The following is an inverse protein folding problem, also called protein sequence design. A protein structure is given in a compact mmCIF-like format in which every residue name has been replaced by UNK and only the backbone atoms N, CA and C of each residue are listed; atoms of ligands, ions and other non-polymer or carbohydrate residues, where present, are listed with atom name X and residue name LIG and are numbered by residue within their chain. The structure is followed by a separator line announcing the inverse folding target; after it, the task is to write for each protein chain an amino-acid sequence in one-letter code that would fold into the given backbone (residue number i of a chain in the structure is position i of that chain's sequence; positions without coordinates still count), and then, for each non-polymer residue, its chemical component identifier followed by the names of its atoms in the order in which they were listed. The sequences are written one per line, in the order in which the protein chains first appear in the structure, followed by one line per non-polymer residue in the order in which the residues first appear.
data_IF_262755767029
#
_entry.id   IF_262755767029
#
_cell.length_a   1.000
_cell.length_b   1.000
_cell.length_c   1.000
_cell.angle_alpha   90.00
_cell.angle_beta   90.00
_cell.angle_gamma   90.00
#
_symmetry.space_group_name_H-M   'P 1'
#
loop_
_entity.id
_entity.type
_entity.pdbx_description
1 polymer ?
#
# COMPACT_ATOMS: atom_id res chain seq x y z
N UNK A 1 19.53 -0.45 11.82
CA UNK A 1 19.50 -1.87 11.32
C UNK A 1 20.63 -2.40 11.74
N UNK A 2 20.58 -3.86 11.93
CA UNK A 2 21.82 -4.90 12.38
C UNK A 2 22.03 -5.88 11.05
N UNK A 3 23.08 -6.11 10.74
CA UNK A 3 23.79 -7.08 9.74
C UNK A 3 24.67 -7.92 10.21
N UNK A 4 24.30 -9.11 10.39
CA UNK A 4 24.99 -9.88 10.86
C UNK A 4 26.48 -10.89 9.72
N UNK A 5 27.56 -10.45 10.13
CA UNK A 5 28.89 -10.71 9.25
C UNK A 5 28.54 -10.13 7.40
N UNK A 6 28.28 -9.51 7.45
CA UNK A 6 28.46 -8.32 6.37
C UNK A 6 29.48 -7.64 5.88
N UNK A 7 30.75 -7.92 5.48
CA UNK A 7 31.86 -6.57 5.63
C UNK A 7 31.53 -5.43 3.85
N UNK A 8 30.04 -5.59 3.71
CA UNK A 8 29.63 -4.54 2.28
C UNK A 8 29.17 -3.86 2.51
N UNK A 9 28.12 -3.98 3.76
CA UNK A 9 27.57 -2.09 3.47
C UNK A 9 28.19 -1.19 4.10
N UNK A 10 29.10 -1.50 3.11
CA UNK A 10 30.67 0.30 2.92
C UNK A 10 29.62 0.90 1.25
N UNK A 11 29.11 1.69 2.19
CA UNK A 11 29.41 2.90 1.18
C UNK A 11 30.85 3.48 1.49
N UNK A 12 30.94 4.35 0.54
CA UNK A 12 32.31 5.18 0.61
C UNK A 12 32.22 6.29 1.64
N UNK A 13 31.51 6.20 2.58
CA UNK A 13 31.67 7.19 3.68
C UNK A 13 32.47 6.66 4.83
N UNK A 14 32.82 8.13 5.04
CA UNK A 14 33.73 7.62 6.47
C UNK A 14 32.79 7.06 7.89
N UNK A 15 31.79 7.11 7.87
CA UNK A 15 30.81 6.97 8.95
C UNK A 15 30.87 5.76 9.20
N UNK A 16 31.20 4.83 8.10
CA UNK A 16 30.76 3.25 9.03
C UNK A 16 31.39 2.32 9.97
N UNK A 17 31.24 2.45 10.83
CA UNK A 17 32.41 1.65 11.54
C UNK A 17 31.91 -0.05 11.56
N UNK A 18 32.04 -0.63 10.89
CA UNK A 18 31.40 -2.05 11.13
C UNK A 18 33.38 -2.54 10.84
N UNK A 19 33.30 -3.54 12.58
CA UNK A 19 34.03 -4.41 13.19
C UNK A 19 34.24 -5.43 12.13
N UNK A 20 35.77 -6.18 11.73
CA UNK A 20 35.40 -7.32 10.71
C UNK A 20 34.99 -8.06 10.83
N UNK A 21 34.35 -8.35 12.15
CA UNK A 21 33.53 -9.95 12.29
C UNK A 21 32.72 -9.38 13.97
N UNK A 22 31.39 -9.90 13.48
CA UNK A 22 30.12 -9.03 14.24
C UNK A 22 29.07 -8.32 13.54
N UNK A 23 27.83 -8.16 14.85
CA UNK A 23 27.14 -7.45 14.12
C UNK A 23 27.66 -5.84 13.96
N UNK A 24 26.92 -5.49 12.73
CA UNK A 24 27.04 -3.93 12.63
C UNK A 24 25.97 -2.99 12.72
N UNK A 25 26.27 -1.82 13.73
CA UNK A 25 25.25 -0.91 13.84
C UNK A 25 25.28 0.04 12.80
N UNK A 26 24.51 0.35 11.60
CA UNK A 26 24.43 1.48 10.52
C UNK A 26 23.34 2.65 10.97
N UNK A 27 24.05 3.68 11.66
CA UNK A 27 23.23 5.10 11.98
C UNK A 27 22.37 5.62 10.68
N UNK A 28 23.17 5.44 9.89
CA UNK A 28 22.59 6.59 8.73
C UNK A 28 23.52 5.54 7.18
N UNK A 29 22.20 5.47 6.37
CA UNK A 29 23.24 4.57 5.03
C UNK A 29 22.27 5.46 4.21
N UNK A 30 23.59 5.20 2.92
CA UNK A 30 23.39 6.17 1.51
C UNK A 30 23.94 5.07 0.46
N UNK A 31 23.11 4.70 -0.60
CA UNK A 31 23.52 4.06 -1.34
C UNK A 31 22.99 4.99 -2.88
N UNK A 32 23.37 5.56 -3.75
CA UNK A 32 23.49 5.28 -5.18
C UNK A 32 23.72 7.17 -5.75
N UNK A 33 23.25 7.66 -6.25
CA UNK A 33 23.63 9.19 -6.64
C UNK A 33 22.19 10.17 -6.23
N UNK A 34 22.63 11.10 -6.19
CA UNK A 34 20.99 11.96 -5.58
C UNK A 34 21.15 13.26 -6.89
N UNK A 35 19.68 14.03 -6.59
CA UNK A 35 19.57 14.38 -7.77
C UNK A 35 18.82 16.03 -7.00
N UNK A 36 19.59 16.60 -6.83
CA UNK A 36 18.72 18.01 -6.66
C UNK A 36 18.51 19.04 -8.13
N UNK A 37 17.32 19.60 -7.61
CA UNK A 37 16.80 19.79 -8.34
C UNK A 37 16.78 19.59 -10.00
N UNK A 38 16.54 18.31 -10.21
CA UNK A 38 16.41 17.62 -11.47
C UNK A 38 18.04 17.23 -12.06
N UNK A 39 19.11 17.70 -11.52
CA UNK A 39 20.04 17.73 -11.89
C UNK A 39 21.12 16.90 -10.92
N UNK A 40 21.95 15.79 -11.50
CA UNK A 40 22.83 14.86 -10.75
C UNK A 40 24.22 15.87 -9.50
N UNK A 41 23.70 15.49 -8.81
CA UNK A 41 24.49 16.11 -7.21
C UNK A 41 25.75 14.97 -6.97
N UNK A 42 26.60 15.48 -7.21
CA UNK A 42 27.73 14.90 -6.89
C UNK A 42 28.28 14.69 -5.48
N UNK A 43 27.50 15.80 -4.54
CA UNK A 43 28.05 15.86 -3.18
C UNK A 43 26.44 16.08 -2.72
N UNK A 44 25.85 14.98 -2.34
CA UNK A 44 24.56 14.49 -1.94
C UNK A 44 24.79 15.32 -0.50
N UNK A 45 23.39 16.22 -0.14
CA UNK A 45 23.05 16.68 0.55
C UNK A 45 22.49 15.75 2.12
N UNK A 46 23.45 15.29 2.69
CA UNK A 46 22.50 14.48 4.21
C UNK A 46 22.41 13.00 4.07
N UNK A 47 22.84 12.27 4.94
CA UNK A 47 22.96 11.02 4.74
C UNK A 47 21.18 10.46 5.13
N UNK A 48 20.78 9.62 4.76
CA UNK A 48 19.44 8.97 5.62
C UNK A 48 19.71 8.92 6.87
N UNK A 49 19.08 9.63 8.03
CA UNK A 49 19.48 9.67 9.26
C UNK A 49 18.40 8.37 9.97
N UNK A 50 18.60 7.18 10.10
CA UNK A 50 17.95 5.82 10.24
C UNK A 50 17.67 5.82 11.80
N UNK A 51 18.07 6.78 12.43
CA UNK A 51 17.77 6.87 14.02
C UNK A 51 16.72 7.92 14.22
N UNK A 52 16.65 8.71 13.21
CA UNK A 52 15.50 9.97 13.10
C UNK A 52 14.32 9.36 12.19
N UNK A 53 14.36 8.16 11.80
CA UNK A 53 12.78 7.26 10.86
C UNK A 53 12.36 7.29 11.94
N UNK A 54 10.94 7.94 11.97
CA UNK A 54 10.53 6.56 13.46
C UNK A 54 9.91 5.93 12.88
N UNK A 55 10.72 5.02 13.26
CA UNK A 55 9.79 3.37 12.88
C UNK A 55 8.47 3.91 13.98
N UNK A 56 7.66 3.28 13.75
CA UNK A 56 6.74 3.31 14.58
C UNK A 56 7.33 2.33 15.83
N UNK A 57 7.93 2.62 16.56
CA UNK A 57 8.21 1.65 17.84
C UNK A 57 6.72 0.98 18.55
N UNK A 58 7.43 -0.48 18.09
CA UNK A 58 6.03 -1.15 18.24
C UNK A 58 4.89 -1.72 17.23
N UNK A 59 5.35 -1.33 16.12
CA UNK A 59 5.06 -1.88 15.25
C UNK A 59 5.08 -3.04 14.54
N UNK A 60 5.27 -4.09 15.34
CA UNK A 60 5.31 -5.30 15.08
C UNK A 60 4.17 -5.57 14.56
N UNK A 61 3.79 -6.97 13.61
CA UNK A 61 2.45 -7.36 13.32
C UNK A 61 1.99 -8.26 14.71
N UNK A 62 0.94 -7.95 15.12
CA UNK A 62 0.38 -7.74 16.51
C UNK A 62 0.46 -9.28 16.68
N UNK A 63 0.25 -9.66 17.43
CA UNK A 63 -0.02 -11.39 18.46
C UNK A 63 -0.99 -11.47 18.25
N UNK A 64 -1.72 -12.68 17.73
CA UNK A 64 -2.92 -12.78 18.07
C UNK A 64 -3.13 -13.14 19.03
N UNK A 65 -4.26 -12.32 19.84
CA UNK A 65 -4.37 -12.40 20.97
C UNK A 65 -4.96 -13.95 21.67
N UNK A 66 -3.97 -14.51 22.62
CA UNK A 66 -4.61 -15.57 23.54
C UNK A 66 -5.62 -15.34 24.00
N UNK A 67 -7.08 -15.81 23.01
CA UNK A 67 -8.08 -15.99 23.24
C UNK A 67 -8.85 -17.20 23.42
N UNK A 68 -9.54 -17.49 24.56
CA UNK A 68 -10.27 -18.50 25.01
C UNK A 68 -11.37 -19.05 23.80
N UNK A 69 -12.07 -20.03 23.77
CA UNK A 69 -13.09 -19.91 22.47
C UNK A 69 -13.89 -19.42 22.63
N UNK A 70 -14.44 -18.36 24.20
CA UNK A 70 -15.71 -18.00 24.13
C UNK A 70 -15.22 -16.55 23.66
N UNK A 71 -14.04 -16.06 24.03
CA UNK A 71 -13.67 -14.59 22.87
C UNK A 71 -13.38 -14.78 21.83
N UNK A 72 -13.88 -15.22 21.19
CA UNK A 72 -13.71 -15.55 19.20
C UNK A 72 -14.75 -16.19 18.98
N UNK A 73 -15.27 -15.16 17.61
CA UNK A 73 -16.32 -15.15 17.03
C UNK A 73 -15.47 -16.18 15.87
N UNK A 74 -16.39 -17.42 15.36
CA UNK A 74 -16.35 -17.81 14.16
C UNK A 74 -17.53 -17.85 12.95
N UNK A 75 -16.55 -16.96 12.16
CA UNK A 75 -18.31 -16.84 11.04
C UNK A 75 -18.75 -18.62 10.94
N UNK A 76 -18.54 -19.65 10.68
CA UNK A 76 -18.76 -20.37 10.14
C UNK A 76 -20.12 -20.83 11.36
N UNK A 77 -19.44 -20.73 12.47
CA UNK A 77 -19.81 -21.10 13.75
C UNK A 77 -21.60 -20.06 13.79
N UNK A 78 -21.39 -19.07 13.23
CA UNK A 78 -22.01 -17.55 13.45
C UNK A 78 -23.08 -17.69 12.57
N UNK A 79 -23.08 -18.81 11.52
CA UNK A 79 -23.88 -19.15 10.33
C UNK A 79 -23.38 -18.65 8.98
N UNK A 80 -22.20 -18.06 8.60
CA UNK A 80 -21.75 -18.21 7.76
C UNK A 80 -21.81 -19.46 6.80
N UNK A 81 -22.21 -19.14 5.40
CA UNK A 81 -21.85 -20.42 4.29
C UNK A 81 -20.31 -20.42 3.90
N UNK A 82 -19.62 -19.50 3.46
CA UNK A 82 -18.69 -19.24 2.87
C UNK A 82 -18.26 -20.36 1.71
N UNK A 83 -19.22 -20.24 0.71
CA UNK A 83 -19.28 -21.21 -0.42
C UNK A 83 -19.16 -20.20 -1.31
N UNK A 84 -19.10 -19.54 -1.21
CA UNK A 84 -18.77 -18.31 -2.50
C UNK A 84 -20.06 -17.78 -3.66
N UNK A 85 -21.23 -18.14 -3.08
CA UNK A 85 -22.66 -18.41 -3.78
C UNK A 85 -23.42 -17.61 -2.69
N UNK A 86 -24.17 -17.78 -1.74
CA UNK A 86 -24.53 -17.24 -0.20
C UNK A 86 -23.91 -16.20 -0.13
N UNK A 87 -25.05 -15.50 0.05
CA UNK A 87 -25.07 -14.18 1.02
C UNK A 87 -24.92 -13.99 2.13
N UNK A 88 -23.05 -14.02 2.90
CA UNK A 88 -22.86 -13.74 3.99
C UNK A 88 -22.57 -12.34 4.35
N UNK A 89 -23.20 -11.48 3.86
CA UNK A 89 -22.97 -10.16 4.31
C UNK A 89 -23.74 -9.86 5.51
N UNK A 90 -24.82 -10.60 6.13
CA UNK A 90 -25.77 -9.95 7.60
C UNK A 90 -24.86 -10.92 8.62
N UNK A 91 -24.82 -12.33 8.19
CA UNK A 91 -24.28 -13.39 9.05
C UNK A 91 -22.70 -12.97 9.68
N UNK A 92 -21.74 -12.65 8.50
CA UNK A 92 -20.65 -12.02 8.90
C UNK A 92 -20.39 -10.83 9.43
N UNK A 93 -21.60 -9.56 9.16
CA UNK A 93 -21.69 -8.47 10.29
C UNK A 93 -21.81 -8.73 11.52
N UNK A 94 -22.88 -9.88 11.55
CA UNK A 94 -23.27 -10.08 13.00
C UNK A 94 -22.39 -10.84 14.04
N UNK A 95 -21.25 -11.57 13.02
CA UNK A 95 -20.23 -11.85 13.83
C UNK A 95 -19.09 -10.67 14.17
N UNK A 96 -18.77 -9.70 13.17
CA UNK A 96 -18.07 -8.69 13.65
C UNK A 96 -18.52 -8.03 14.90
N UNK A 97 -20.00 -8.07 14.94
CA UNK A 97 -20.66 -7.76 15.62
C UNK A 97 -20.68 -7.72 17.25
N UNK A 98 -20.28 -8.94 17.29
CA UNK A 98 -20.08 -9.70 19.12
C UNK A 98 -19.12 -9.41 19.24
N UNK A 99 -18.12 -7.83 18.97
CA UNK A 99 -16.83 -7.18 19.38
C UNK A 99 -15.58 -8.48 19.80
N UNK A 100 -15.55 -9.80 19.89
CA UNK A 100 -15.14 -10.39 20.73
C UNK A 100 -13.19 -10.21 19.90
N UNK A 101 -12.83 -10.43 21.18
CA UNK A 101 -11.28 -10.35 20.53
C UNK A 101 -10.34 -10.79 19.02
N UNK A 102 -11.40 -11.78 18.89
CA UNK A 102 -11.00 -12.12 17.47
C UNK A 102 -12.11 -12.62 16.33
N UNK A 103 -12.54 -11.55 15.04
CA UNK A 103 -13.45 -12.23 14.50
C UNK A 103 -12.59 -13.26 13.39
N UNK A 104 -12.57 -14.25 13.41
CA UNK A 104 -11.81 -15.74 12.97
C UNK A 104 -12.70 -16.29 11.66
N UNK A 105 -11.95 -16.15 10.69
CA UNK A 105 -13.13 -16.42 9.06
C UNK A 105 -12.33 -17.40 8.87
N UNK A 106 -12.80 -18.71 9.31
CA UNK A 106 -12.13 -20.39 8.41
C UNK A 106 -12.15 -20.06 7.30
N UNK A 107 -10.88 -21.17 6.46
CA UNK A 107 -10.87 -21.00 5.11
C UNK A 107 -11.97 -21.40 4.34
N UNK A 108 -12.42 -20.79 3.37
CA UNK A 108 -13.77 -20.51 2.46
C UNK A 108 -13.68 -18.94 1.74
N UNK A 109 -15.16 -18.89 1.75
CA UNK A 109 -15.58 -17.67 0.47
C UNK A 109 -16.28 -17.35 0.53
N UNK A 110 -16.20 -15.67 1.51
CA UNK A 110 -17.24 -15.25 2.59
C UNK A 110 -17.98 -14.29 1.00
N UNK A 111 -18.91 -14.65 0.52
CA UNK A 111 -19.60 -13.37 -0.37
C UNK A 111 -20.60 -12.47 0.02
N UNK A 112 -20.09 -11.36 -0.51
CA UNK A 112 -20.99 -10.17 0.38
C UNK A 112 -21.88 -9.74 -0.88
N UNK A 113 -23.00 -9.04 -0.42
CA UNK A 113 -23.94 -8.16 -1.54
C UNK A 113 -23.59 -6.52 -0.72
N UNK A 114 -23.24 -6.37 0.57
CA UNK A 114 -23.36 -5.53 0.97
C UNK A 114 -21.89 -4.84 1.68
N UNK A 115 -21.21 -3.41 2.40
CA UNK A 115 -20.76 -3.24 3.15
C UNK A 115 -20.13 -3.97 4.53
N UNK A 116 -19.07 -4.30 5.39
CA UNK A 116 -19.13 -4.67 6.08
C UNK A 116 -17.83 -3.45 6.67
N UNK A 117 -18.88 -3.18 7.87
CA UNK A 117 -17.88 -2.16 9.10
C UNK A 117 -16.89 -2.91 10.56
N UNK A 118 -16.39 -2.42 10.38
CA UNK A 118 -15.05 -2.59 11.03
C UNK A 118 -15.22 -2.05 12.88
N UNK A 119 -15.42 -2.11 13.96
CA UNK A 119 -15.45 -1.81 14.86
C UNK A 119 -14.55 -1.21 15.80
N UNK A 120 -14.36 -0.14 16.64
CA UNK A 120 -13.16 -0.23 17.48
C UNK A 120 -12.70 -1.35 18.10
N UNK A 121 -11.54 -2.02 18.05
CA UNK A 121 -10.97 -3.16 18.62
C UNK A 121 -11.01 -4.48 17.78
N UNK A 122 -12.07 -4.46 16.48
CA UNK A 122 -11.83 -5.51 15.87
C UNK A 122 -10.92 -5.89 15.41
N UNK A 123 -10.44 -7.35 15.36
CA UNK A 123 -9.80 -8.11 14.91
C UNK A 123 -10.19 -9.19 14.14
N UNK A 124 -9.80 -8.65 12.95
CA UNK A 124 -10.44 -9.73 12.00
C UNK A 124 -9.19 -10.47 10.99
N UNK A 125 -9.26 -11.69 11.41
CA UNK A 125 -8.47 -12.85 11.18
C UNK A 125 -8.69 -13.57 10.07
N UNK A 126 -8.62 -14.01 9.01
CA UNK A 126 -9.02 -15.50 7.89
C UNK A 126 -7.59 -16.74 8.20
N UNK A 127 -7.52 -17.52 7.69
CA UNK A 127 -7.47 -18.71 7.90
C UNK A 127 -6.61 -19.15 6.12
N UNK A 128 -5.39 -19.23 6.53
CA UNK A 128 -5.05 -19.80 4.83
C UNK A 128 -5.51 -18.61 3.85
N UNK A 129 -5.64 -17.38 3.79
CA UNK A 129 -6.15 -16.52 3.02
C UNK A 129 -7.40 -16.60 2.69
N UNK A 130 -8.61 -16.70 3.76
CA UNK A 130 -9.80 -16.64 3.36
C UNK A 130 -10.31 -15.75 3.14
N UNK A 131 -11.10 -15.68 1.56
CA UNK A 131 -11.54 -14.82 1.17
C UNK A 131 -12.54 -14.17 1.41
N UNK A 132 -13.18 -12.99 1.66
CA UNK A 132 -14.50 -11.75 1.64
C UNK A 132 -14.23 -11.15 -0.16
N UNK A 133 -15.37 -11.87 -0.43
CA UNK A 133 -15.65 -11.38 -1.49
C UNK A 133 -17.25 -10.99 -2.80
N UNK A 134 -16.68 -9.60 -3.07
CA UNK A 134 -18.06 -8.84 -3.36
C UNK A 134 -18.90 -9.56 -4.60
N UNK A 135 -20.02 -9.65 -4.25
CA UNK A 135 -20.49 -10.37 -5.28
C UNK A 135 -21.33 -9.53 -6.62
N UNK A 136 -21.02 -9.96 -7.98
CA UNK A 136 -21.72 -9.73 -9.27
C UNK A 136 -22.72 -8.54 -9.14
N UNK A 137 -23.83 -9.00 -8.29
CA UNK A 137 -25.23 -8.05 -8.49
C UNK A 137 -25.44 -7.25 -7.11
N UNK A 138 -23.80 -6.82 -6.40
CA UNK A 138 -23.60 -5.95 -5.41
C UNK A 138 -24.62 -4.73 -6.04
N UNK A 139 -26.38 -4.30 -6.10
CA UNK A 139 -26.03 -2.79 -6.85
C UNK A 139 -25.66 -1.48 -5.79
N UNK A 140 -25.86 -1.10 -4.63
CA UNK A 140 -25.08 -0.75 -3.66
C UNK A 140 -23.62 0.21 -4.57
N UNK A 141 -22.69 -0.69 -5.27
CA UNK A 141 -21.59 -0.81 -5.53
C UNK A 141 -20.98 -0.52 -7.15
N UNK A 142 -22.48 -0.40 -8.05
CA UNK A 142 -22.86 0.10 -9.05
C UNK A 142 -22.66 1.22 -9.19
N UNK A 143 -22.39 2.48 -8.61
CA UNK A 143 -22.53 4.03 -9.07
C UNK A 143 -21.24 4.38 -8.87
N UNK A 144 -20.29 4.33 -9.85
CA UNK A 144 -18.60 4.94 -9.85
C UNK A 144 -18.88 6.26 -9.61
N UNK A 145 -20.42 7.12 -9.20
CA UNK A 145 -19.94 8.23 -9.04
C UNK A 145 -20.22 8.82 -7.39
N UNK A 146 -20.68 7.58 -6.89
CA UNK A 146 -21.34 7.74 -4.99
C UNK A 146 -20.17 5.73 -4.92
N UNK A 147 -18.89 5.78 -4.44
CA UNK A 147 -18.20 4.89 -4.41
C UNK A 147 -18.99 4.45 -3.11
N UNK A 148 -18.54 3.06 -2.67
CA UNK A 148 -19.12 2.04 -1.50
C UNK A 148 -18.01 1.38 -0.98
N UNK A 149 -17.66 1.12 -0.10
CA UNK A 149 -16.54 -0.32 0.37
C UNK A 149 -16.85 -1.21 1.11
N UNK A 150 -16.36 -2.52 0.66
CA UNK A 150 -16.66 -3.45 0.60
C UNK A 150 -16.45 -4.09 1.95
N UNK A 151 -15.43 -3.34 2.83
CA UNK A 151 -14.74 -3.34 4.39
C UNK A 151 -14.55 -1.84 4.65
N UNK A 152 -15.06 -1.15 5.59
CA UNK A 152 -15.11 0.14 6.10
C UNK A 152 -14.68 -0.02 7.43
N UNK A 153 -14.76 0.68 8.52
CA UNK A 153 -14.97 1.03 9.67
C UNK A 153 -15.77 2.09 10.50
N UNK A 154 -16.02 2.24 11.29
CA UNK A 154 -16.56 3.12 12.15
C UNK A 154 -15.34 4.69 12.37
N UNK A 155 -16.19 5.56 12.22
CA UNK A 155 -15.07 6.84 12.68
C UNK A 155 -14.52 6.84 13.81
N UNK A 156 -13.89 7.15 13.92
CA UNK A 156 -12.50 6.97 15.37
C UNK A 156 -12.46 5.40 15.53
N UNK A 157 -12.52 4.25 14.80
CA UNK A 157 -11.71 3.61 15.14
C UNK A 157 -10.68 2.74 14.75
N UNK A 158 -10.08 1.90 15.50
CA UNK A 158 -8.82 1.00 15.64
C UNK A 158 -8.90 -0.11 15.31
N UNK A 159 -8.59 -0.92 14.06
CA UNK A 159 -8.83 -2.36 13.86
C UNK A 159 -7.82 -2.65 13.37
N UNK A 160 -7.88 -4.42 13.40
CA UNK A 160 -6.72 -5.20 12.52
C UNK A 160 -7.59 -6.49 11.53
N UNK A 161 -6.77 -6.31 10.51
CA UNK A 161 -6.99 -7.02 9.20
C UNK A 161 -5.95 -8.05 9.13
N UNK A 162 -6.01 -9.21 9.30
CA UNK A 162 -5.05 -10.27 8.94
C UNK A 162 -5.30 -11.19 7.97
N UNK A 163 -4.23 -11.90 7.06
CA UNK A 163 -4.14 -13.43 6.56
C UNK A 163 -5.67 -13.20 5.68
N UNK A 164 -6.24 -12.58 5.28
CA UNK A 164 -7.23 -12.31 4.27
C UNK A 164 -6.94 -12.04 3.04
N UNK A 165 -7.94 -12.46 2.21
CA UNK A 165 -8.21 -12.17 0.48
C UNK A 165 -9.20 -10.90 0.97
N UNK A 166 -9.00 -9.91 -0.28
CA UNK A 166 -10.79 -9.23 -0.72
C UNK A 166 -10.18 -9.49 -1.71
N UNK A 167 -11.73 -9.79 -2.46
CA UNK A 167 -11.75 -9.62 -3.67
C UNK A 167 -13.16 -9.20 -4.65
N UNK A 168 -13.41 -9.03 -5.89
CA UNK A 168 -14.25 -9.18 -6.43
C UNK A 168 -14.87 -10.87 -7.24
N UNK A 169 -15.95 -11.29 -7.48
CA UNK A 169 -16.20 -12.35 -8.30
C UNK A 169 -16.33 -11.86 -9.33
N UNK A 170 -16.01 -12.89 -10.41
CA UNK A 170 -15.82 -12.96 -11.62
C UNK A 170 -17.79 -12.25 -12.09
N UNK A 171 -17.41 -11.23 -13.33
CA UNK A 171 -19.26 -11.02 -13.90
C UNK A 171 -19.18 -9.97 -13.62
N UNK A 172 -19.16 -8.92 -12.23
CA UNK A 172 -19.20 -7.98 -11.33
C UNK A 172 -19.74 -6.84 -12.15
N UNK A 173 -21.01 -5.59 -12.23
CA UNK A 173 -21.02 -4.54 -12.65
C UNK A 173 -20.76 -3.30 -11.17
N UNK A 174 -19.42 -3.60 -10.81
CA UNK A 174 -19.15 -2.91 -9.73
C UNK A 174 -18.18 -1.79 -9.89
N UNK A 175 -18.47 -1.07 -10.79
CA UNK A 175 -17.91 0.17 -10.86
C UNK A 175 -17.37 1.03 -9.92
N UNK A 176 -18.62 1.38 -8.75
CA UNK A 176 -18.40 1.92 -7.86
C UNK A 176 -17.86 1.11 -6.39
N UNK A 177 -16.98 0.05 -6.91
CA UNK A 177 -16.78 -0.44 -5.51
C UNK A 177 -15.47 0.15 -5.25
N UNK A 178 -15.17 -0.12 -3.43
CA UNK A 178 -14.05 0.19 -3.01
C UNK A 178 -12.96 -1.11 -1.98
N UNK A 179 -12.53 -1.58 -2.28
CA UNK A 179 -12.28 -2.92 -1.27
C UNK A 179 -12.16 -2.61 0.06
N UNK A 180 -11.45 -1.96 0.18
CA UNK A 180 -11.00 -1.22 1.61
C UNK A 180 -11.37 0.30 1.89
N UNK A 181 -11.82 0.67 2.89
CA UNK A 181 -12.08 2.32 2.86
C UNK A 181 -11.61 2.65 4.07
N UNK A 182 -10.94 3.32 4.61
CA UNK A 182 -10.36 4.12 5.99
C UNK A 182 -10.78 5.55 5.75
N UNK A 183 -11.82 5.29 6.91
CA UNK A 183 -12.41 6.62 7.13
C UNK A 183 -11.70 7.96 7.93
N UNK A 184 -11.83 9.30 7.47
CA UNK A 184 -11.08 10.21 8.70
C UNK A 184 -11.24 9.71 10.04
N UNK A 185 -10.12 10.14 10.56
CA UNK A 185 -10.15 9.43 11.99
C UNK A 185 -9.97 8.11 12.69
N UNK A 186 -10.26 7.31 11.66
CA UNK A 186 -10.04 5.68 11.55
C UNK A 186 -8.61 5.38 11.66
N UNK A 187 -8.13 4.46 12.02
CA UNK A 187 -6.73 3.47 11.92
C UNK A 187 -7.09 2.17 11.19
N UNK A 188 -6.42 1.69 10.88
CA UNK A 188 -6.45 0.34 10.05
C UNK A 188 -5.18 0.03 10.26
N UNK A 189 -4.88 -1.27 10.65
CA UNK A 189 -3.75 -2.20 10.53
C UNK A 189 -4.00 -3.03 9.48
N UNK A 190 -3.16 -3.46 8.59
CA UNK A 190 -3.25 -4.79 7.43
C UNK A 190 -1.96 -5.86 7.79
N UNK A 191 -2.05 -6.66 7.92
CA UNK A 191 -0.88 -7.57 7.54
C UNK A 191 -1.00 -9.30 6.82
N UNK A 192 -0.67 -9.28 5.89
CA UNK A 192 -0.42 -9.94 4.67
C UNK A 192 -1.95 -10.29 4.17
N UNK A 193 -2.51 -9.01 3.66
CA UNK A 193 -3.41 -8.89 2.88
C UNK A 193 -3.37 -9.21 1.46
N UNK A 194 -3.96 -9.81 0.60
CA UNK A 194 -4.36 -9.67 -0.48
C UNK A 194 -5.65 -8.98 -1.09
N UNK A 195 -5.66 -8.10 -1.88
CA UNK A 195 -6.43 -7.45 -2.97
C UNK A 195 -6.53 -7.69 -4.11
N UNK A 196 -7.59 -8.71 -4.76
CA UNK A 196 -7.55 -8.75 -6.10
C UNK A 196 -8.94 -9.05 -6.58
N UNK A 197 -8.53 -8.15 -7.73
CA UNK A 197 -9.97 -8.00 -9.00
C UNK A 197 -9.30 -7.75 -10.52
N UNK A 198 -10.48 -8.82 -10.84
CA UNK A 198 -10.83 -9.33 -12.07
C UNK A 198 -11.94 -8.50 -12.93
N UNK A 199 -12.06 -7.15 -12.76
CA UNK A 199 -13.24 -6.50 -13.32
C UNK A 199 -13.33 -5.35 -12.65
N UNK A 200 -13.74 -3.82 -13.19
CA UNK A 200 -13.28 -2.65 -12.89
C UNK A 200 -14.52 -1.97 -11.68
N UNK A 201 -13.49 -1.69 -10.82
CA UNK A 201 -13.81 -1.03 -9.55
C UNK A 201 -13.17 0.75 -9.50
N UNK A 202 -13.97 1.05 -8.41
CA UNK A 202 -13.36 2.53 -8.60
C UNK A 202 -11.59 3.00 -7.97
N UNK A 203 -11.77 1.92 -6.77
CA UNK A 203 -10.25 1.51 -6.14
C UNK A 203 -10.00 0.72 -5.42
N UNK A 204 -8.62 0.19 -5.37
CA UNK A 204 -8.35 -1.11 -4.22
C UNK A 204 -8.89 -0.54 -2.74
N UNK A 205 -7.88 0.38 -2.33
CA UNK A 205 -8.08 1.17 -1.10
C UNK A 205 -8.10 2.65 -1.70
N UNK A 206 -9.01 3.37 -0.42
CA UNK A 206 -8.82 4.57 0.24
C UNK A 206 -9.00 4.78 1.36
N UNK A 207 -8.21 5.92 1.55
CA UNK A 207 -7.63 6.13 3.18
C UNK A 207 -7.80 7.23 3.48
N UNK A 208 -8.11 7.98 4.43
CA UNK A 208 -8.52 9.47 4.91
C UNK A 208 -8.12 9.47 6.16
N UNK A 209 -8.15 8.06 6.85
CA UNK A 209 -7.76 8.34 8.51
C UNK A 209 -5.97 7.64 8.41
N UNK A 210 -5.98 6.68 9.27
CA UNK A 210 -4.64 6.30 9.51
C UNK A 210 -4.11 4.81 9.08
N UNK A 211 -2.90 4.38 8.31
CA UNK A 211 -2.74 3.37 7.60
C UNK A 211 -1.36 2.74 8.19
N UNK A 212 -1.35 1.21 8.80
CA UNK A 212 0.03 0.73 9.13
C UNK A 212 -0.31 -0.54 7.71
N UNK A 213 0.15 -1.13 7.10
CA UNK A 213 0.08 -1.86 5.90
C UNK A 213 1.68 -2.55 5.87
N UNK A 214 1.65 -3.68 6.46
CA UNK A 214 2.37 -4.60 5.73
C UNK A 214 2.62 -6.24 5.16
N UNK A 215 3.22 -6.01 3.97
CA UNK A 215 2.92 -7.34 3.55
C UNK A 215 1.62 -7.27 2.66
N UNK A 216 1.28 -6.24 2.35
CA UNK A 216 0.14 -5.83 1.69
C UNK A 216 -0.17 -6.19 0.31
N UNK A 217 -0.77 -6.90 -0.92
CA UNK A 217 -0.37 -6.80 -2.14
C UNK A 217 -2.05 -6.67 -2.92
N UNK A 218 -1.89 -5.33 -3.46
CA UNK A 218 -3.23 -5.20 -4.10
C UNK A 218 -2.84 -5.24 -5.92
N UNK A 219 -3.77 -6.12 -6.69
CA UNK A 219 -3.61 -6.02 -7.95
C UNK A 219 -4.91 -6.25 -8.59
N UNK A 220 -4.81 -5.24 -9.95
CA UNK A 220 -6.09 -5.05 -10.76
C UNK A 220 -5.99 -5.76 -11.74
N UNK A 221 -6.88 -5.90 -12.78
CA UNK A 221 -7.04 -6.23 -14.00
C UNK A 221 -6.36 -6.02 -15.07
N UNK A 222 -5.77 -4.57 -15.11
CA UNK A 222 -5.08 -3.81 -16.22
C UNK A 222 -5.79 -3.56 -16.67
N UNK A 223 -6.97 -3.83 -16.98
CA UNK A 223 -7.68 -3.12 -18.22
C UNK A 223 -8.62 -1.93 -17.92
N UNK A 224 -9.57 -2.00 -16.61
CA UNK A 224 -10.77 -1.13 -16.14
C UNK A 224 -10.45 -0.83 -14.68
N UNK A 225 -9.94 -1.10 -13.72
CA UNK A 225 -9.06 -0.62 -12.75
C UNK A 225 -8.55 0.24 -12.67
N UNK A 226 -8.85 1.42 -12.12
CA UNK A 226 -8.13 2.92 -12.01
C UNK A 226 -7.54 3.14 -10.97
N UNK A 227 -7.39 3.00 -9.75
CA UNK A 227 -6.58 3.38 -8.53
C UNK A 227 -6.65 1.73 -7.87
N UNK A 228 -5.31 1.87 -7.34
CA UNK A 228 -4.46 0.76 -6.57
C UNK A 228 -5.23 1.18 -5.09
N UNK A 229 -4.07 1.99 -4.77
CA UNK A 229 -3.75 2.37 -2.98
C UNK A 229 -4.39 4.17 -3.65
N UNK A 230 -5.10 4.95 -2.60
CA UNK A 230 -5.08 6.57 -2.66
C UNK A 230 -5.46 6.67 -1.22
N UNK A 231 -4.32 7.94 -1.08
CA UNK A 231 -4.59 8.64 0.32
C UNK A 231 -5.09 9.70 -0.14
N UNK A 232 -6.12 10.12 0.88
CA UNK A 232 -6.59 11.60 0.59
C UNK A 232 -6.98 12.25 2.12
N UNK A 233 -6.27 12.99 2.16
CA UNK A 233 -6.03 14.16 3.40
C UNK A 233 -5.84 13.43 4.68
N UNK A 234 -5.05 12.63 4.65
CA UNK A 234 -4.54 11.13 6.09
C UNK A 234 -4.67 12.49 7.40
N UNK A 235 -5.52 12.38 8.10
CA UNK A 235 -5.75 12.06 9.57
C UNK A 235 -4.60 11.88 10.14
N UNK A 236 -4.03 10.87 10.50
CA UNK A 236 -2.80 10.50 10.79
C UNK A 236 -2.12 9.43 10.58
N UNK A 237 -0.64 9.23 10.57
CA UNK A 237 0.15 9.14 9.54
C UNK A 237 -0.03 7.50 9.02
N UNK A 238 0.43 7.43 7.90
CA UNK A 238 0.49 6.07 6.79
C UNK A 238 1.53 5.63 6.75
N UNK A 239 1.84 4.15 7.07
CA UNK A 239 3.08 3.28 6.80
C UNK A 239 2.56 2.16 5.91
N UNK A 240 3.55 1.84 5.16
CA UNK A 240 3.40 1.14 4.08
C UNK A 240 4.89 0.15 4.08
N UNK A 241 4.98 -0.99 4.28
CA UNK A 241 6.71 -1.47 4.54
C UNK A 241 6.22 -3.40 3.86
N UNK A 242 6.88 -3.37 2.69
CA UNK A 242 6.98 -4.52 1.77
C UNK A 242 5.07 -4.70 1.10
N UNK A 243 4.42 -3.63 0.41
CA UNK A 243 3.84 -3.29 0.14
C UNK A 243 3.91 -3.62 -1.55
N UNK A 244 2.68 -4.31 -2.55
CA UNK A 244 2.56 -4.15 -4.10
C UNK A 244 1.20 -3.81 -4.77
N UNK A 245 1.46 -2.64 -5.55
CA UNK A 245 0.25 -2.29 -6.00
C UNK A 245 0.42 -2.39 -7.48
N UNK A 246 -0.48 -3.08 -7.99
CA UNK A 246 -0.09 -3.83 -9.64
C UNK A 246 -1.53 -3.11 -10.37
N UNK A 247 -0.68 -3.22 -11.48
CA UNK A 247 -2.08 -3.74 -12.59
C UNK A 247 -3.27 -2.86 -12.67
N UNK A 248 -2.97 -1.48 -12.42
CA UNK A 248 -4.39 -0.25 -12.45
C UNK A 248 -3.78 1.04 -13.86
N UNK A 249 -5.17 0.79 -14.47
CA UNK A 249 -5.00 1.71 -15.44
C UNK A 249 -4.68 3.22 -15.28
N UNK A 250 -4.64 3.53 -13.89
CA UNK A 250 -4.31 5.53 -13.89
C UNK A 250 -3.18 4.94 -12.39
N UNK A 251 -3.06 5.59 -11.52
CA UNK A 251 -2.04 5.29 -10.52
C UNK A 251 -1.60 4.44 -10.22
N UNK A 252 -0.76 3.45 -9.64
CA UNK A 252 -0.92 2.74 -8.82
C UNK A 252 -1.18 3.12 -7.66
N UNK A 253 0.01 3.97 -7.12
CA UNK A 253 -0.20 4.71 -5.58
C UNK A 253 -0.77 6.48 -6.05
N UNK A 254 -2.15 6.74 -5.25
CA UNK A 254 -2.23 8.40 -5.32
C UNK A 254 -1.98 8.90 -4.07
N UNK A 255 -1.55 10.50 -4.11
CA UNK A 255 -1.37 10.36 -2.72
C UNK A 255 -1.82 12.26 -3.28
N UNK A 256 -3.52 12.79 -2.61
CA UNK A 256 -3.87 13.84 -2.25
C UNK A 256 -4.28 14.10 -0.82
N UNK A 257 -3.38 15.44 -0.97
CA UNK A 257 -3.19 16.16 0.23
C UNK A 257 -2.86 15.26 1.20
N UNK A 258 -2.00 14.03 1.17
CA UNK A 258 -1.13 13.26 1.81
C UNK A 258 -0.02 13.95 2.79
N UNK A 259 -0.13 13.46 3.57
CA UNK A 259 0.83 14.07 4.32
C UNK A 259 1.06 12.97 5.46
N UNK A 260 2.89 12.88 6.47
CA UNK A 260 3.20 11.62 6.79
C UNK A 260 3.02 10.57 6.40
N UNK A 261 3.57 9.83 5.02
CA UNK A 261 3.79 9.09 4.69
C UNK A 261 4.84 8.56 4.27
N UNK A 262 5.19 7.04 4.89
CA UNK A 262 6.35 6.66 4.90
C UNK A 262 6.01 5.58 4.63
N UNK A 263 6.94 4.97 3.29
CA UNK A 263 6.63 3.68 2.59
C UNK A 263 8.31 3.04 2.38
N UNK A 264 8.24 1.82 2.92
CA UNK A 264 9.51 1.23 2.78
C UNK A 264 9.37 -0.03 2.11
N UNK A 265 10.22 -0.51 0.94
CA UNK A 265 10.00 -1.30 -0.01
C UNK A 265 8.77 -1.28 -0.42
N UNK A 266 8.06 -0.54 -1.01
CA UNK A 266 7.00 -0.52 -1.97
C UNK A 266 7.54 -1.25 -3.27
N UNK A 267 6.57 -1.95 -4.54
CA UNK A 267 6.74 -1.96 -5.37
C UNK A 267 5.42 -1.70 -6.03
N UNK A 268 5.27 -1.00 -7.86
CA UNK A 268 4.38 -0.49 -8.30
C UNK A 268 5.15 -1.41 -9.51
N UNK A 269 3.70 -1.91 -10.58
CA UNK A 269 3.52 -2.64 -11.63
C UNK A 269 2.92 -2.18 -12.60
N UNK A 270 2.88 -1.73 -13.53
CA UNK A 270 2.02 -1.40 -14.63
C UNK A 270 1.38 -3.24 -15.76
N UNK A 271 0.07 -2.58 -15.78
CA UNK A 271 -0.64 -3.20 -16.08
C UNK A 271 -0.01 -4.71 -17.65
N UNK A 272 -0.27 -5.51 -17.76
CA UNK A 272 0.42 -6.21 -18.49
C UNK A 272 -0.96 -6.40 -20.05
N UNK A 273 -1.53 -5.93 -20.18
CA UNK A 273 -2.62 -5.41 -21.10
C UNK A 273 -2.12 -4.12 -22.07
N UNK A 274 -2.63 -4.32 -23.42
CA UNK A 274 -2.44 -3.48 -24.36
C UNK A 274 -3.04 -2.14 -24.04
N UNK A 275 -3.58 -1.53 -23.05
CA UNK A 275 -4.31 -0.70 -22.54
C UNK A 275 -3.59 0.42 -22.69
N UNK A 276 -4.04 1.82 -23.18
CA UNK A 276 -3.23 3.06 -22.57
C UNK A 276 -2.14 3.33 -21.60
N UNK A 277 -0.79 3.42 -21.85
CA UNK A 277 -0.07 3.93 -20.78
C UNK A 277 -0.18 4.11 -19.09
N UNK A 278 -0.46 3.68 -18.54
CA UNK A 278 -0.47 4.41 -17.21
C UNK A 278 0.28 5.96 -17.25
N UNK A 279 -0.30 7.12 -17.04
CA UNK A 279 0.66 7.62 -16.49
C UNK A 279 1.76 7.95 -15.95
N UNK A 280 1.74 7.75 -14.87
CA UNK A 280 2.33 7.59 -13.18
C UNK A 280 2.09 6.16 -12.41
N UNK A 281 3.20 5.90 -12.34
CA UNK A 281 3.41 4.76 -11.43
C UNK A 281 2.83 4.95 -10.10
N UNK A 282 3.17 6.14 -9.39
CA UNK A 282 3.30 7.35 -8.12
C UNK A 282 2.47 8.90 -8.88
N UNK A 283 1.57 8.99 -7.78
CA UNK A 283 0.94 10.37 -8.19
C UNK A 283 1.06 11.18 -6.90
N UNK A 284 1.75 12.34 -6.44
CA UNK A 284 1.27 13.26 -5.75
C UNK A 284 1.34 14.45 -6.30
N UNK A 285 0.10 14.75 -5.43
CA UNK A 285 -0.29 16.51 -5.72
C UNK A 285 0.55 17.11 -5.10
N UNK A 286 0.31 18.74 -5.52
CA UNK A 286 0.92 19.72 -4.58
C UNK A 286 0.17 20.19 -3.55
N UNK A 287 -0.96 19.48 -3.24
CA UNK A 287 -0.85 19.94 -1.29
C UNK A 287 -0.02 19.01 -0.57
N UNK A 288 0.14 17.45 -0.82
CA UNK A 288 0.83 16.47 -0.30
C UNK A 288 2.24 16.83 0.23
N UNK A 289 2.88 16.48 1.21
CA UNK A 289 3.70 16.60 2.38
C UNK A 289 4.38 15.51 3.21
N UNK A 290 5.60 15.89 3.23
CA UNK A 290 6.06 14.92 4.69
C UNK A 290 6.11 13.57 3.98
N UNK A 291 6.58 13.12 2.58
CA UNK A 291 6.04 11.58 1.80
C UNK A 291 7.64 11.25 2.08
N UNK A 292 8.01 10.10 2.79
CA UNK A 292 9.27 9.82 2.33
C UNK A 292 9.17 7.75 2.19
N UNK A 293 9.72 8.00 1.02
CA UNK A 293 9.71 6.55 0.81
C UNK A 293 11.62 6.22 0.27
N UNK A 294 11.61 4.45 0.38
CA UNK A 294 12.72 3.99 0.78
C UNK A 294 12.70 2.68 -0.12
N UNK A 295 13.30 2.43 -0.88
CA UNK A 295 13.26 1.01 -2.17
C UNK A 295 11.57 1.37 -2.40
N UNK A 296 11.60 2.14 -3.45
CA UNK A 296 10.54 1.89 -4.49
C UNK A 296 10.97 1.18 -5.80
N UNK A 297 10.25 0.38 -5.81
CA UNK A 297 10.24 -0.85 -7.53
C UNK A 297 9.29 -0.17 -8.54
N UNK A 298 9.30 0.13 -9.36
CA UNK A 298 8.75 0.21 -10.36
C UNK A 298 8.88 -0.46 -11.44
N UNK A 299 7.70 -0.96 -12.41
CA UNK A 299 8.22 -2.34 -13.62
C UNK A 299 6.99 -2.05 -14.08
N UNK A 300 7.51 -2.12 -15.73
CA UNK A 300 6.68 -2.00 -16.58
C UNK A 300 6.92 -3.45 -17.84
N UNK A 301 6.55 -4.16 -17.92
CA UNK A 301 6.18 -5.42 -18.59
C UNK A 301 6.53 -5.03 -20.41
N UNK A 302 5.10 -4.74 -20.63
CA UNK A 302 4.49 -4.45 -21.89
C UNK A 302 4.98 -2.87 -22.37
N UNK A 303 4.45 -2.11 -21.22
CA UNK A 303 5.01 -0.80 -22.02
C UNK A 303 5.84 0.15 -21.40
N UNK A 304 6.23 1.51 -22.05
CA UNK A 304 7.10 2.30 -21.24
C UNK A 304 6.25 3.27 -20.04
N UNK A 305 6.81 3.15 -19.05
CA UNK A 305 5.84 4.38 -18.69
C UNK A 305 6.23 5.60 -19.04
N UNK A 306 5.59 6.47 -19.32
CA UNK A 306 5.80 8.28 -19.42
C UNK A 306 6.92 8.65 -17.92
N UNK A 307 6.78 8.26 -17.15
CA UNK A 307 7.32 8.90 -15.75
C UNK A 307 6.69 7.50 -14.50
N UNK A 308 7.71 7.20 -13.81
CA UNK A 308 7.42 6.31 -12.68
C UNK A 308 6.58 7.32 -11.58
N UNK A 309 7.20 8.91 -11.63
CA UNK A 309 6.63 9.47 -10.55
C UNK A 309 5.96 11.16 -10.57
N UNK A 310 5.12 11.35 -10.71
CA UNK A 310 4.25 13.05 -10.74
C UNK A 310 4.19 13.39 -9.31
N UNK A 311 5.48 14.66 -8.57
CA UNK A 311 5.69 15.16 -7.80
C UNK A 311 5.39 16.59 -8.36
N UNK A 312 3.87 17.24 -8.71
CA UNK A 312 3.90 18.45 -8.95
C UNK A 312 2.94 19.41 -7.71
N UNK A 313 4.26 20.31 -7.39
CA UNK A 313 4.02 21.52 -6.50
C UNK A 313 4.13 20.75 -4.28
N UNK A 314 4.63 19.63 -4.96
CA UNK A 314 4.60 19.08 -3.57
C UNK A 314 6.08 19.25 -2.74
N UNK A 315 5.68 18.88 -1.27
CA UNK A 315 6.30 19.60 -0.53
C UNK A 315 7.40 18.53 0.52
N UNK A 316 8.23 18.58 0.93
CA UNK A 316 9.06 17.86 2.09
C UNK A 316 8.93 16.15 1.31
N UNK A 317 9.14 15.75 -0.23
CA UNK A 317 9.05 14.44 -0.93
C UNK A 317 10.79 13.96 -1.07
N UNK A 318 10.85 12.75 0.12
CA UNK A 318 12.10 11.99 0.06
C UNK A 318 11.56 10.44 -0.62
N UNK A 319 12.48 10.75 -1.99
CA UNK A 319 12.80 9.06 -2.30
C UNK A 319 13.98 8.70 -2.19
N UNK A 320 14.07 7.61 -1.20
CA UNK A 320 15.32 6.59 -1.82
C UNK A 320 15.45 5.60 -2.29
N UNK A 321 16.17 4.94 -2.78
CA UNK A 321 16.57 4.06 -3.58
C UNK A 321 14.88 3.70 -4.70
N UNK A 322 14.80 4.05 -5.42
CA UNK A 322 14.09 4.05 -6.94
C UNK A 322 14.61 2.95 -7.94
N UNK A 323 14.49 1.97 -8.03
CA UNK A 323 14.46 0.67 -9.48
C UNK A 323 13.41 1.19 -9.80
N UNK A 324 13.74 1.04 -11.39
CA UNK A 324 12.46 0.52 -12.50
C UNK A 324 12.97 -0.02 -13.24
N UNK A 325 12.11 -0.88 -14.32
CA UNK A 325 12.29 -1.61 -15.05
C UNK A 325 11.14 -0.18 -16.35
N UNK A 326 12.02 -0.08 -17.61
CA UNK A 326 10.92 0.25 -18.55
C UNK A 326 10.49 1.43 -18.84
N UNK A 327 11.02 2.71 -17.84
CA UNK A 327 10.54 3.99 -17.88
C UNK A 327 11.55 4.92 -18.61
N UNK A 328 10.56 6.24 -19.17
CA UNK A 328 11.56 7.25 -19.45
C UNK A 328 11.72 8.40 -18.83
N UNK A 329 11.05 8.31 -17.74
CA UNK A 329 11.31 9.28 -16.80
C UNK A 329 11.25 8.88 -15.14
N UNK A 330 11.98 9.32 -14.43
CA UNK A 330 12.00 8.67 -13.09
C UNK A 330 10.97 9.65 -12.43
N UNK A 331 10.94 10.65 -12.56
CA UNK A 331 10.53 11.98 -11.89
C UNK A 331 9.74 13.11 -12.83
N UNK A 332 8.60 13.53 -12.59
CA UNK A 332 7.94 14.66 -13.10
C UNK A 332 7.61 15.86 -12.18
N UNK A 333 8.25 16.94 -12.07
CA UNK A 333 8.53 17.64 -10.56
C UNK A 333 8.21 19.07 -11.75
N UNK A 334 6.73 19.73 -11.47
CA UNK A 334 6.47 20.90 -12.33
C UNK A 334 6.86 20.78 -13.48
N UNK A 335 7.49 21.17 -14.31
CA UNK A 335 8.16 21.67 -15.37
C UNK A 335 9.37 20.73 -15.82
N UNK A 336 9.88 20.45 -14.65
CA UNK A 336 11.43 19.46 -14.73
C UNK A 336 11.23 18.03 -14.95
N UNK A 337 11.30 17.61 -15.80
CA UNK A 337 11.28 16.12 -15.98
C UNK A 337 13.13 15.78 -15.73
N UNK A 338 13.18 14.37 -15.00
CA UNK A 338 14.46 13.92 -15.05
C UNK A 338 14.07 12.50 -15.71
N UNK A 339 15.16 12.79 -16.60
CA UNK A 339 15.45 11.40 -17.57
C UNK A 339 15.80 10.22 -16.92
N UNK A 340 15.70 9.25 -17.31
CA UNK A 340 16.19 7.59 -17.09
C UNK A 340 17.52 7.80 -17.94
N UNK A 341 18.88 7.34 -17.15
CA UNK A 341 19.98 7.24 -18.04
C UNK A 341 19.92 6.04 -19.34
N UNK A 342 20.39 6.50 -20.28
CA UNK A 342 20.89 5.59 -21.54
C UNK A 342 21.01 4.25 -21.06
N UNK A 343 20.88 3.33 -20.97
CA UNK A 343 21.15 2.17 -20.76
C UNK A 343 20.61 1.61 -19.28
N UNK A 344 19.17 1.49 -19.26
CA UNK A 344 18.71 1.02 -18.13
C UNK A 344 17.91 0.32 -18.28
N UNK A 345 18.56 -1.06 -17.88
CA UNK A 345 18.56 -2.57 -17.39
C UNK A 345 19.08 -2.72 -15.67
N UNK A 346 17.61 -1.91 -15.09
CA UNK A 346 18.80 -1.79 -13.58
C UNK A 346 19.64 -1.25 -13.38
N UNK A 347 19.14 0.34 -13.60
CA UNK A 347 20.32 1.38 -13.00
C UNK A 347 20.60 1.37 -11.29
N UNK A 348 21.64 1.37 -11.33
CA UNK A 348 21.79 1.19 -9.63
C UNK A 348 20.99 2.78 -8.75
N UNK A 349 20.36 2.31 -7.80
CA UNK A 349 19.66 2.90 -6.72
C UNK A 349 20.23 4.42 -6.71
N UNK A 350 18.84 5.46 -7.07
CA UNK A 350 18.86 6.90 -6.70
C UNK A 350 18.37 7.78 -5.98
N UNK A 351 19.04 8.55 -5.23
CA UNK A 351 17.94 8.93 -4.14
C UNK A 351 17.23 10.57 -5.01
N UNK A 352 16.24 10.80 -4.67
CA UNK A 352 15.60 12.07 -5.06
C UNK A 352 15.27 12.83 -3.81
N UNK A 353 15.26 14.00 -3.46
CA UNK A 353 14.96 15.00 -2.89
C UNK A 353 14.52 16.62 -3.70
N UNK A 354 12.94 16.44 -3.03
CA UNK A 354 12.57 17.89 -3.98
C UNK A 354 12.61 18.98 -3.16
N UNK A 355 13.87 19.62 -3.65
CA UNK A 355 14.53 21.05 -3.11
C UNK A 355 12.76 21.95 -2.84
N UNK A 356 12.49 22.43 -1.87
CA UNK A 356 11.51 23.82 -2.03
C UNK A 356 12.23 24.59 -2.87
N UNK A 357 11.49 24.74 -3.99
CA UNK A 357 11.51 25.88 -4.53
C UNK A 357 10.67 27.11 -4.45
#
# INVERSE_FOLDING_TARGET
MSLNGAAFAVDNTPSTKCPSAGPCQIDAWRQGGAFTAGKPDPSPQGDVDLRHQPWPAGVSRPEVPSATAAEVANALTDGCVADGVHDDTETLQLSIDKRAVVTFLPLGVYATSGSLALHNGTMLLGENMAALALKPSASGFANAAQPAAVLTMDGGATATVSDLMVKVLSGSQVAGAVLVQVPAEAQLRMYDVWMMVGVGINALMRVSGGLYASSVWGAGDGTENKLGLVIEANTHPIWLTATSWEHHIGAMVSLQGAHNVTALMTQMEEPTSQQPAVPWALDIDAQSTSVHIVGLMAMSWVQQFPAIIRAQGAQDIDIFTAVEFNATQYLVAGSAAVPVPEGGLCSPFKCFTAAQS
#
